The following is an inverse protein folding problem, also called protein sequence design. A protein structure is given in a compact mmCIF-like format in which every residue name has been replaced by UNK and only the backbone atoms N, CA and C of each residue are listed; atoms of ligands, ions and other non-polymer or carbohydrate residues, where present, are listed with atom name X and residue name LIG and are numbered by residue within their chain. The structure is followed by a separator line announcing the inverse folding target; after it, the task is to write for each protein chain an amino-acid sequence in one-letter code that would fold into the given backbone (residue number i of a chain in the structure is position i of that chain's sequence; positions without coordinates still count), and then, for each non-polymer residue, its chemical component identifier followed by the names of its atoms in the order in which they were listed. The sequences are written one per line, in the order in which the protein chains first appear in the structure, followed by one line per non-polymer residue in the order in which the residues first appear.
data_IF_983581380640
#
_entry.id   IF_983581380640
#
_cell.length_a   1.000
_cell.length_b   1.000
_cell.length_c   1.000
_cell.angle_alpha   90.00
_cell.angle_beta   90.00
_cell.angle_gamma   90.00
#
_symmetry.space_group_name_H-M   'P 1'
#
loop_
_entity.id
_entity.type
_entity.pdbx_description
1 polymer ?
#
# COMPACT_ATOMS: atom_id res chain seq x y z
N UNK A 1 -4.52 -14.75 2.59
CA UNK A 1 -5.96 -14.00 3.21
C UNK A 1 -6.93 -13.45 2.33
N UNK A 2 -7.87 -13.77 1.71
CA UNK A 2 -8.65 -13.04 0.92
C UNK A 2 -9.21 -11.88 0.86
N UNK A 3 -9.22 -10.76 0.23
CA UNK A 3 -9.71 -9.20 0.04
C UNK A 3 -10.78 -9.34 -0.87
N UNK A 4 -11.71 -8.22 -0.38
CA UNK A 4 -13.25 -7.53 -1.41
C UNK A 4 -12.65 -6.74 -1.45
N UNK A 5 -13.15 -5.49 -2.29
CA UNK A 5 -13.24 -4.27 -2.68
C UNK A 5 -13.71 -3.55 -3.72
N UNK A 6 -14.31 -2.98 -3.47
CA UNK A 6 -14.99 -2.15 -5.18
C UNK A 6 -14.46 -0.88 -5.69
N UNK A 7 -14.50 -0.85 -7.01
CA UNK A 7 -14.16 0.33 -7.33
C UNK A 7 -14.97 1.11 -8.21
N UNK A 8 -15.35 2.47 -7.39
CA UNK A 8 -16.85 3.28 -7.54
C UNK A 8 -16.53 3.70 -8.80
N UNK A 9 -17.64 3.39 -9.83
CA UNK A 9 -18.11 3.94 -10.86
C UNK A 9 -18.12 5.38 -11.25
N UNK A 10 -18.76 6.38 -10.15
CA UNK A 10 -19.13 7.54 -9.95
C UNK A 10 -19.40 8.19 -8.57
N UNK A 11 -19.15 7.29 -7.74
CA UNK A 11 -19.05 8.23 -6.53
C UNK A 11 -17.71 8.20 -5.56
N UNK A 12 -17.69 9.19 -4.53
CA UNK A 12 -16.72 9.40 -4.05
C UNK A 12 -16.50 8.38 -2.69
N UNK A 13 -17.73 7.47 -2.49
CA UNK A 13 -17.92 6.56 -1.74
C UNK A 13 -17.11 5.17 -2.06
N UNK A 14 -15.66 5.02 -1.33
CA UNK A 14 -15.23 3.83 -1.39
C UNK A 14 -15.21 2.87 -0.30
N UNK A 15 -15.98 2.46 -1.03
CA UNK A 15 -16.80 1.45 0.08
C UNK A 15 -15.15 0.57 1.03
N UNK A 16 -15.32 0.34 2.30
CA UNK A 16 -14.01 -0.45 3.78
C UNK A 16 -13.96 -1.71 2.45
N UNK A 17 -12.19 -1.53 2.55
CA UNK A 17 -11.65 -3.27 1.93
C UNK A 17 -11.88 -4.13 2.84
N UNK A 18 -12.72 -5.33 2.57
CA UNK A 18 -12.55 -6.47 3.35
C UNK A 18 -11.62 -7.48 3.30
N UNK A 19 -10.90 -7.85 4.12
CA UNK A 19 -9.93 -8.41 4.58
C UNK A 19 -10.64 -10.27 5.53
N UNK A 20 -10.68 -11.51 4.49
CA UNK A 20 -10.79 -12.73 5.94
C UNK A 20 -9.57 -13.97 5.52
N UNK A 21 -9.29 -14.87 6.20
CA UNK A 21 -8.55 -15.80 5.86
C UNK A 21 -8.92 -16.82 4.63
N UNK A 22 -10.32 -16.84 4.69
CA UNK A 22 -11.08 -17.93 4.25
C UNK A 22 -12.38 -17.20 3.59
N UNK A 23 -12.75 -17.47 2.39
CA UNK A 23 -13.85 -16.95 1.56
C UNK A 23 -15.44 -16.27 2.70
N UNK A 24 -15.60 -17.29 3.86
CA UNK A 24 -16.58 -17.46 4.64
C UNK A 24 -16.58 -16.01 5.66
N UNK A 25 -15.22 -16.22 5.94
CA UNK A 25 -14.95 -14.50 6.72
C UNK A 25 -15.23 -13.62 5.90
N UNK A 26 -15.15 -13.46 4.78
CA UNK A 26 -15.81 -12.03 3.77
C UNK A 26 -16.73 -12.44 3.56
N UNK A 27 -17.89 -13.43 3.58
CA UNK A 27 -18.95 -13.16 3.30
C UNK A 27 -19.71 -12.84 4.89
N UNK A 28 -19.15 -13.30 5.82
CA UNK A 28 -19.40 -13.24 7.54
C UNK A 28 -19.42 -11.27 7.30
N UNK A 29 -18.16 -10.85 6.97
CA UNK A 29 -18.24 -9.79 6.86
C UNK A 29 -18.99 -8.67 6.12
N UNK A 30 -19.68 -9.27 4.92
CA UNK A 30 -20.48 -8.51 4.08
C UNK A 30 -21.87 -8.83 4.79
N UNK A 31 -21.87 -9.72 5.66
CA UNK A 31 -24.01 -9.78 6.18
C UNK A 31 -23.79 -8.61 7.44
N UNK A 32 -22.86 -8.90 8.48
CA UNK A 32 -22.45 -7.55 9.11
C UNK A 32 -22.96 -6.23 8.90
N UNK A 33 -22.33 -6.12 7.64
CA UNK A 33 -22.36 -4.54 6.69
C UNK A 33 -23.93 -4.46 6.40
N UNK A 34 -24.52 -5.19 5.87
CA UNK A 34 -25.80 -5.48 5.25
C UNK A 34 -26.89 -4.97 6.65
N UNK A 35 -26.89 -6.01 7.50
CA UNK A 35 -27.74 -5.94 8.79
C UNK A 35 -27.63 -5.02 9.25
N UNK A 36 -26.44 -4.03 9.81
CA UNK A 36 -26.22 -3.12 10.22
C UNK A 36 -27.28 -1.78 9.32
N UNK A 37 -27.43 -2.22 8.28
CA UNK A 37 -28.46 -1.06 7.22
C UNK A 37 -29.48 -1.17 7.33
N UNK A 38 -29.50 -2.65 7.89
CA UNK A 38 -31.41 -3.17 7.84
C UNK A 38 -31.90 -3.02 6.28
N UNK A 39 -31.25 -3.50 5.67
CA UNK A 39 -31.66 -3.56 3.87
C UNK A 39 -31.72 -4.86 4.00
N UNK A 40 -32.80 -5.83 4.76
CA UNK A 40 -32.72 -7.16 3.85
C UNK A 40 -32.79 -7.02 3.12
N UNK A 41 -33.78 -6.62 1.87
CA UNK A 41 -34.44 -6.93 0.58
C UNK A 41 -33.45 -7.03 -0.21
N UNK A 42 -31.95 -6.32 -0.42
CA UNK A 42 -30.52 -6.02 -1.19
C UNK A 42 -29.88 -7.29 -2.01
N UNK A 43 -29.96 -8.59 -1.03
CA UNK A 43 -29.53 -9.52 -1.20
C UNK A 43 -30.33 -11.21 -1.01
N UNK A 44 -31.27 -10.69 -1.49
CA UNK A 44 -32.34 -12.31 -1.57
C UNK A 44 -31.76 -13.06 -2.50
N UNK A 45 -31.08 -12.91 -3.41
CA UNK A 45 -30.87 -13.72 -4.89
C UNK A 45 -29.52 -14.75 -3.71
N UNK A 46 -28.90 -14.32 -2.78
CA UNK A 46 -27.67 -15.01 -2.47
C UNK A 46 -27.99 -15.40 -1.01
N UNK A 47 -29.40 -14.66 -0.08
CA UNK A 47 -29.91 -15.22 1.14
C UNK A 47 -29.65 -17.16 1.24
N UNK A 48 -30.17 -17.40 0.34
CA UNK A 48 -29.96 -18.92 0.73
C UNK A 48 -28.19 -19.72 1.19
N UNK A 49 -26.85 -19.01 0.66
CA UNK A 49 -25.88 -18.86 0.77
C UNK A 49 -25.18 -18.87 2.40
N UNK A 50 -25.97 -17.86 2.76
CA UNK A 50 -25.21 -16.84 3.87
C UNK A 50 -26.52 -16.41 5.07
N UNK A 51 -27.70 -16.98 5.31
CA UNK A 51 -28.39 -16.84 6.59
C UNK A 51 -29.27 -17.77 7.39
N UNK A 52 -28.17 -19.11 7.37
CA UNK A 52 -28.59 -20.64 7.52
C UNK A 52 -28.08 -20.89 9.07
N UNK A 53 -27.96 -19.54 9.62
CA UNK A 53 -27.92 -19.77 11.28
C UNK A 53 -29.23 -19.57 11.88
N UNK A 54 -30.37 -19.38 11.35
CA UNK A 54 -31.96 -19.53 12.07
C UNK A 54 -32.41 -19.49 10.99
N UNK A 55 -33.04 -20.90 10.54
CA UNK A 55 -33.94 -21.21 9.39
C UNK A 55 -35.56 -20.24 9.84
N UNK A 56 -35.73 -20.45 10.56
CA UNK A 56 -37.13 -19.41 11.65
C UNK A 56 -37.42 -18.06 11.87
N UNK A 57 -36.00 -17.40 10.64
CA UNK A 57 -35.90 -15.78 10.74
C UNK A 57 -36.91 -15.53 9.20
N UNK A 58 -37.53 -16.60 8.25
CA UNK A 58 -38.32 -16.39 7.36
C UNK A 58 -39.50 -16.79 6.90
N UNK A 59 -40.48 -16.10 6.66
CA UNK A 59 -41.58 -16.83 6.23
C UNK A 59 -41.85 -17.23 4.59
N UNK A 60 -41.35 -18.30 4.99
CA UNK A 60 -41.01 -18.87 3.45
C UNK A 60 -42.86 -19.80 3.29
N UNK A 61 -43.18 -19.14 1.90
CA UNK A 61 -44.49 -19.97 1.32
C UNK A 61 -44.59 -20.55 1.53
N UNK A 62 -45.75 -21.64 1.58
CA UNK A 62 -46.12 -23.07 1.59
C UNK A 62 -45.54 -23.90 0.62
N UNK A 63 -45.20 -23.58 -0.85
CA UNK A 63 -44.63 -24.10 -1.66
C UNK A 63 -42.80 -23.55 -1.86
N UNK A 64 -42.47 -22.55 -1.43
CA UNK A 64 -41.22 -22.61 -1.40
C UNK A 64 -39.83 -23.73 -0.31
N UNK A 65 -39.03 -23.75 -1.04
CA UNK A 65 -38.40 -24.83 -0.20
C UNK A 65 -37.32 -24.07 0.25
N UNK A 66 -36.75 -24.32 1.41
CA UNK A 66 -35.71 -24.18 2.47
C UNK A 66 -34.29 -24.50 1.17
N UNK A 67 -33.89 -23.23 1.09
CA UNK A 67 -32.72 -23.23 0.60
C UNK A 67 -31.45 -24.21 1.12
N UNK A 68 -30.35 -24.94 0.07
CA UNK A 68 -29.33 -25.73 0.89
C UNK A 68 -28.40 -24.98 1.05
N UNK A 69 -27.49 -24.88 2.04
CA UNK A 69 -26.23 -24.28 2.52
C UNK A 69 -25.13 -24.83 1.56
N UNK A 70 -24.48 -24.06 0.94
CA UNK A 70 -23.29 -24.15 -0.15
C UNK A 70 -21.94 -24.05 0.71
N UNK A 71 -21.09 -24.16 -0.11
CA UNK A 71 -20.18 -23.62 0.06
C UNK A 71 -19.35 -22.46 -0.30
N UNK A 72 -18.79 -21.48 0.82
CA UNK A 72 -18.55 -20.03 -0.07
C UNK A 72 -17.41 -20.22 -1.31
N UNK A 73 -17.73 -19.84 -2.51
CA UNK A 73 -16.92 -19.58 -3.38
C UNK A 73 -16.42 -18.12 -3.82
N UNK A 74 -15.88 -17.92 -4.29
CA UNK A 74 -15.40 -16.37 -4.52
C UNK A 74 -16.10 -15.31 -5.57
N UNK A 75 -16.96 -16.75 -6.60
CA UNK A 75 -18.16 -15.56 -7.29
C UNK A 75 -19.36 -15.86 -6.42
N UNK A 76 -19.96 -16.72 -5.26
CA UNK A 76 -20.73 -16.37 -3.99
C UNK A 76 -20.13 -14.57 -3.18
N UNK A 77 -19.08 -14.52 -2.78
CA UNK A 77 -18.26 -13.66 -2.12
C UNK A 77 -18.64 -12.36 -3.08
N UNK A 78 -18.39 -12.24 -4.37
CA UNK A 78 -18.28 -11.04 -5.11
C UNK A 78 -19.64 -10.77 -5.43
N UNK A 79 -20.69 -11.70 -5.28
CA UNK A 79 -21.79 -11.71 -5.84
C UNK A 79 -22.65 -11.16 -4.76
N UNK A 80 -23.02 -11.36 -3.36
CA UNK A 80 -22.93 -10.63 -2.02
C UNK A 80 -22.39 -9.01 -1.54
N UNK A 81 -21.55 -8.77 -2.15
CA UNK A 81 -20.74 -7.80 -2.55
C UNK A 81 -21.28 -7.08 -3.51
N UNK A 82 -21.54 -7.51 -4.68
CA UNK A 82 -22.32 -6.48 -5.78
C UNK A 82 -23.57 -5.78 -4.68
N UNK A 83 -24.23 -6.97 -4.26
CA UNK A 83 -25.95 -6.74 -3.83
C UNK A 83 -25.62 -5.42 -2.76
N UNK A 84 -24.55 -5.74 -1.74
CA UNK A 84 -24.15 -4.92 -0.41
C UNK A 84 -23.63 -3.64 -0.79
N UNK A 85 -23.23 -3.80 -1.44
CA UNK A 85 -22.34 -2.46 -2.01
C UNK A 85 -22.78 -1.71 -3.24
N UNK A 86 -24.19 -1.80 -3.84
CA UNK A 86 -24.73 -1.29 -4.72
C UNK A 86 -24.22 -1.32 -6.17
N UNK A 87 -22.71 -2.21 -6.56
CA UNK A 87 -21.94 -1.93 -7.50
C UNK A 87 -21.52 -3.06 -8.23
N UNK A 88 -21.40 -2.44 -9.47
CA UNK A 88 -21.67 -3.81 -10.60
C UNK A 88 -20.81 -4.66 -10.42
N UNK A 89 -20.67 -6.04 -10.35
CA UNK A 89 -19.60 -7.14 -10.21
C UNK A 89 -18.26 -6.90 -10.84
N UNK A 90 -18.20 -6.42 -12.01
CA UNK A 90 -17.25 -6.02 -12.95
C UNK A 90 -16.02 -4.39 -12.38
N UNK A 91 -16.94 -4.23 -11.01
CA UNK A 91 -15.93 -3.28 -10.11
C UNK A 91 -15.78 -3.79 -9.16
N UNK A 92 -15.66 -5.03 -8.45
CA UNK A 92 -15.77 -5.78 -7.61
C UNK A 92 -14.34 -6.70 -7.72
N UNK A 93 -13.48 -6.40 -6.82
CA UNK A 93 -12.05 -7.71 -7.20
C UNK A 93 -12.44 -8.08 -6.04
N UNK A 94 -12.13 -9.72 -6.21
CA UNK A 94 -11.78 -10.55 -5.36
C UNK A 94 -10.29 -11.30 -5.57
N UNK A 95 -9.42 -11.15 -4.79
CA UNK A 95 -8.08 -11.75 -4.54
C UNK A 95 -7.76 -12.85 -3.52
N UNK A 96 -7.23 -13.87 -3.63
CA UNK A 96 -6.56 -14.46 -2.82
C UNK A 96 -4.94 -14.08 -2.87
N UNK A 97 -4.27 -13.28 -2.03
CA UNK A 97 -2.89 -13.57 -2.23
C UNK A 97 -1.85 -13.80 -0.91
N UNK A 98 -1.28 -14.13 -1.53
CA UNK A 98 0.08 -13.66 -0.73
C UNK A 98 0.35 -12.56 -1.16
N UNK A 99 0.60 -11.54 -0.72
CA UNK A 99 1.11 -9.81 -1.22
C UNK A 99 2.70 -9.94 -1.52
N UNK A 100 3.23 -9.22 -2.45
CA UNK A 100 4.14 -8.92 -2.64
C UNK A 100 4.13 -7.35 -2.41
N UNK A 101 5.11 -6.47 -1.89
CA UNK A 101 4.91 -4.94 -1.59
C UNK A 101 4.68 -4.45 -3.45
N UNK A 102 5.36 -5.14 -4.31
CA UNK A 102 5.13 -4.62 -5.48
C UNK A 102 3.41 -4.44 -5.91
N UNK A 103 3.21 -5.64 -6.06
CA UNK A 103 1.25 -5.74 -5.84
C UNK A 103 0.38 -4.79 -4.85
N UNK A 104 1.16 -4.60 -3.45
CA UNK A 104 0.57 -3.87 -2.64
C UNK A 104 0.85 -2.28 -3.27
N UNK A 105 1.68 -1.78 -3.81
CA UNK A 105 2.18 -0.68 -4.58
C UNK A 105 0.52 -0.18 -5.36
N UNK A 106 0.80 -1.16 -6.19
CA UNK A 106 -0.08 -0.90 -7.77
C UNK A 106 -1.19 -1.00 -7.20
N UNK A 107 -2.08 -1.75 -6.24
CA UNK A 107 -3.34 -0.92 -5.44
C UNK A 107 -3.51 -0.48 -4.98
N UNK A 108 -2.33 -0.05 -3.43
CA UNK A 108 -2.70 1.30 -3.13
C UNK A 108 -2.56 3.08 -4.13
N UNK A 109 -1.33 2.73 -5.30
CA UNK A 109 -1.44 4.09 -6.32
C UNK A 109 -2.86 3.80 -6.53
N UNK A 110 -3.49 3.16 -7.04
CA UNK A 110 -4.96 2.99 -8.08
C UNK A 110 -6.05 3.46 -6.78
N UNK A 111 -5.39 3.02 -5.63
CA UNK A 111 -6.85 3.48 -4.55
C UNK A 111 -6.99 4.71 -4.42
N UNK A 112 -5.46 5.24 -3.90
CA UNK A 112 -5.41 6.56 -2.99
C UNK A 112 -4.78 7.65 -4.39
N UNK A 113 -5.05 7.65 -5.50
CA UNK A 113 -4.82 8.63 -6.49
C UNK A 113 -3.64 8.64 -6.54
N UNK A 114 -2.60 7.97 -5.58
CA UNK A 114 -1.28 8.82 -5.73
C UNK A 114 -0.32 7.81 -7.03
N UNK A 115 0.79 8.54 -7.18
CA UNK A 115 1.77 8.21 -8.50
C UNK A 115 2.20 6.60 -7.65
N UNK A 116 3.25 6.02 -8.50
CA UNK A 116 3.71 4.57 -8.31
C UNK A 116 4.65 4.70 -7.12
N UNK A 117 5.49 5.70 -7.20
CA UNK A 117 6.46 6.08 -6.52
C UNK A 117 6.08 6.53 -5.37
N UNK A 118 4.97 7.55 -5.05
CA UNK A 118 4.49 8.05 -4.07
C UNK A 118 3.52 7.17 -3.55
N UNK A 119 2.80 6.08 -4.07
CA UNK A 119 2.56 5.05 -3.13
C UNK A 119 3.61 3.87 -2.66
N UNK A 120 4.69 3.69 -3.18
CA UNK A 120 5.95 2.99 -2.49
C UNK A 120 6.49 4.10 -1.32
N UNK A 121 6.82 4.86 -1.76
CA UNK A 121 7.62 5.60 -0.58
C UNK A 121 6.87 5.91 0.78
N UNK A 122 5.59 5.97 0.33
CA UNK A 122 4.10 5.89 1.60
C UNK A 122 4.45 4.56 2.26
N UNK A 123 4.63 3.77 1.23
CA UNK A 123 4.30 2.18 2.29
C UNK A 123 5.65 1.52 2.56
N UNK A 124 6.77 2.09 2.51
CA UNK A 124 8.04 1.96 2.72
C UNK A 124 8.23 2.47 3.30
N UNK A 125 7.84 3.83 3.76
CA UNK A 125 7.86 4.20 5.10
C UNK A 125 7.08 3.49 6.66
N UNK A 126 6.10 3.65 5.90
CA UNK A 126 4.71 2.86 7.28
C UNK A 126 5.56 1.18 7.88
N UNK A 127 5.99 0.64 6.74
CA UNK A 127 7.00 -0.73 7.16
C UNK A 127 7.59 -0.38 7.53
N UNK A 128 8.90 0.45 7.37
CA UNK A 128 10.15 0.83 8.43
C UNK A 128 9.23 1.05 9.89
N UNK A 129 8.48 1.60 10.12
CA UNK A 129 7.41 2.22 11.27
C UNK A 129 7.15 1.00 12.35
N UNK A 130 6.87 0.39 11.21
CA UNK A 130 6.36 -1.10 11.90
C UNK A 130 7.51 -1.75 12.12
N UNK A 131 8.39 -1.93 11.71
CA UNK A 131 9.55 -3.09 11.93
C UNK A 131 10.39 -2.53 13.30
N UNK A 132 10.33 -1.14 13.11
CA UNK A 132 10.95 -0.24 14.07
C UNK A 132 10.16 -0.36 15.39
N UNK A 133 9.05 -0.23 15.40
CA UNK A 133 8.04 -0.34 16.74
C UNK A 133 7.78 -1.74 17.46
N UNK A 134 7.54 -2.58 16.41
CA UNK A 134 7.58 -4.06 16.86
C UNK A 134 8.33 -5.19 16.61
N UNK A 135 9.57 -4.67 16.35
CA UNK A 135 11.22 -5.05 15.92
C UNK A 135 11.41 -6.62 15.45
N UNK A 136 10.42 -6.26 14.35
CA UNK A 136 10.18 -7.37 13.29
C UNK A 136 10.34 -7.36 12.03
N UNK A 137 10.85 -7.92 10.90
CA UNK A 137 10.95 -7.83 10.03
C UNK A 137 10.20 -8.25 8.71
N UNK A 138 9.61 -7.34 8.15
CA UNK A 138 8.35 -7.67 6.85
C UNK A 138 9.30 -7.90 5.42
N UNK A 139 8.89 -9.23 5.23
CA UNK A 139 9.39 -9.87 3.72
C UNK A 139 8.87 -9.35 2.50
N UNK A 140 9.46 -8.40 1.66
CA UNK A 140 9.10 -7.75 0.82
C UNK A 140 8.67 -8.28 -0.40
N UNK A 141 8.53 -10.07 -0.77
CA UNK A 141 7.99 -11.21 -1.59
C UNK A 141 6.91 -11.69 -0.91
N UNK A 142 7.03 -11.46 0.32
CA UNK A 142 5.73 -12.50 1.36
C UNK A 142 5.54 -11.55 2.33
N UNK A 143 4.51 -10.51 2.32
CA UNK A 143 4.25 -9.33 3.32
C UNK A 143 2.38 -10.39 4.01
N UNK A 144 2.54 -10.41 4.94
CA UNK A 144 1.87 -11.01 5.82
C UNK A 144 0.67 -10.40 5.58
N UNK A 145 -0.76 -10.76 6.00
CA UNK A 145 -1.75 -10.10 5.87
C UNK A 145 -2.31 -9.51 6.32
N UNK A 146 -1.54 -9.75 7.92
CA UNK A 146 -2.23 -8.08 8.54
C UNK A 146 -1.05 -6.84 8.55
N UNK A 147 -0.35 -7.37 7.65
CA UNK A 147 0.81 -6.13 7.66
C UNK A 147 0.26 -5.78 6.38
N UNK A 148 0.20 -6.20 5.42
CA UNK A 148 -0.74 -5.89 4.15
C UNK A 148 -2.17 -5.06 4.39
N UNK A 149 -2.77 -5.33 5.42
CA UNK A 149 -3.77 -4.77 5.44
C UNK A 149 -3.69 -3.92 6.48
N UNK A 150 -2.41 -3.19 7.48
CA UNK A 150 -2.36 -2.16 7.91
C UNK A 150 -1.51 -1.00 6.90
N UNK A 151 -0.70 -1.74 6.20
CA UNK A 151 0.00 -0.80 5.45
C UNK A 151 -0.75 0.08 4.41
N UNK A 152 -2.01 -0.80 3.48
CA UNK A 152 -2.83 -0.54 2.94
C UNK A 152 -3.73 0.95 3.46
N UNK A 153 -4.14 0.51 5.00
CA UNK A 153 -4.90 1.44 5.71
C UNK A 153 -4.45 2.66 5.85
N UNK A 154 -2.92 3.06 6.38
CA UNK A 154 -2.05 3.65 6.62
C UNK A 154 -1.60 4.81 5.57
N UNK A 155 -1.54 3.99 4.16
CA UNK A 155 -1.60 4.99 3.22
C UNK A 155 -2.89 5.52 2.88
N UNK A 156 -4.06 4.85 3.08
CA UNK A 156 -5.20 5.52 2.45
C UNK A 156 -5.91 6.77 3.71
N UNK A 157 -5.19 6.40 4.84
CA UNK A 157 -5.09 7.74 6.19
C UNK A 157 -4.17 8.98 5.83
N UNK A 158 -2.95 8.91 5.08
CA UNK A 158 -2.29 9.75 4.97
C UNK A 158 -2.90 10.54 3.39
N UNK A 159 -3.55 9.77 2.66
CA UNK A 159 -3.70 10.25 0.95
C UNK A 159 -4.90 11.19 1.46
N UNK A 160 -5.55 10.79 2.47
CA UNK A 160 -7.14 11.63 2.85
C UNK A 160 -6.50 12.96 3.89
N UNK A 161 -5.11 12.85 4.34
CA UNK A 161 -4.75 13.69 5.24
C UNK A 161 -3.81 14.81 4.17
N UNK A 162 -3.14 14.05 3.31
CA UNK A 162 -2.51 14.70 2.41
C UNK A 162 -4.10 15.66 1.02
N UNK A 163 -4.95 15.03 0.61
CA UNK A 163 -5.49 15.35 -0.11
C UNK A 163 -6.39 17.08 0.72
N UNK A 164 -5.95 17.05 2.33
CA UNK A 164 -6.38 18.02 2.63
C UNK A 164 -4.94 19.12 2.91
N UNK A 165 -4.38 18.72 2.23
CA UNK A 165 -2.67 19.63 1.82
C UNK A 165 -2.89 20.66 1.07
N UNK A 166 -2.43 22.09 1.07
CA UNK A 166 -3.28 22.99 0.03
C UNK A 166 -1.84 23.08 -1.48
N UNK A 167 -2.33 23.03 -2.97
CA UNK A 167 -1.43 22.86 -3.50
C UNK A 167 -0.10 23.77 -3.61
N UNK A 168 0.28 24.52 -2.71
CA UNK A 168 1.43 25.05 -2.02
C UNK A 168 2.37 24.46 -1.67
N UNK A 169 1.46 23.56 -0.51
CA UNK A 169 1.97 22.92 0.80
C UNK A 169 2.71 21.56 -0.05
N UNK A 170 2.11 20.48 -0.76
CA UNK A 170 2.69 20.14 -1.71
C UNK A 170 4.08 20.23 -2.35
N UNK A 171 3.85 21.45 -2.99
CA UNK A 171 4.81 22.20 -4.01
C UNK A 171 5.90 22.20 -3.07
N UNK A 172 6.02 22.72 -2.03
CA UNK A 172 7.08 23.03 -0.57
C UNK A 172 8.04 21.60 -0.28
N UNK A 173 6.88 20.52 -0.39
CA UNK A 173 6.88 19.27 0.48
C UNK A 173 7.65 18.22 -1.15
N UNK A 174 7.69 18.62 -2.09
CA UNK A 174 8.24 18.06 -3.66
C UNK A 174 9.81 19.03 -3.87
N UNK A 175 9.67 20.42 -3.47
CA UNK A 175 11.09 21.05 -3.34
C UNK A 175 11.99 20.55 -2.40
N UNK A 176 11.29 20.10 -1.56
CA UNK A 176 12.57 19.71 -0.48
C UNK A 176 12.88 17.78 -0.89
N UNK A 177 11.75 17.29 -1.00
CA UNK A 177 12.34 16.23 -1.84
C UNK A 177 13.29 15.76 -2.57
N UNK A 178 12.98 16.85 -3.65
CA UNK A 178 13.86 17.04 -4.79
C UNK A 178 15.44 17.33 -4.56
N UNK A 179 15.96 18.29 -2.97
CA UNK A 179 16.37 19.36 -2.01
C UNK A 179 17.50 17.51 -1.48
N UNK A 180 16.42 17.18 -0.87
CA UNK A 180 16.75 15.69 -0.59
C UNK A 180 17.96 14.57 -1.23
N UNK A 181 17.26 14.43 -2.15
CA UNK A 181 17.80 13.26 -3.10
C UNK A 181 19.15 14.23 -4.03
N UNK A 182 19.01 15.47 -4.41
CA UNK A 182 20.08 16.03 -4.51
C UNK A 182 21.67 16.44 -3.59
N UNK A 183 21.29 16.36 -2.24
CA UNK A 183 22.02 17.05 -1.53
C UNK A 183 22.45 15.32 -1.20
N UNK A 184 22.21 13.90 -0.91
CA UNK A 184 22.50 12.56 -1.02
C UNK A 184 23.36 12.37 -2.22
N UNK A 185 23.03 12.91 -3.77
CA UNK A 185 23.73 12.43 -4.64
C UNK A 185 24.87 13.57 -4.55
N UNK A 186 25.55 14.61 -3.95
CA UNK A 186 26.23 15.36 -3.55
C UNK A 186 27.23 14.66 -2.90
N UNK A 187 26.96 14.17 -1.58
CA UNK A 187 27.59 13.87 -0.77
C UNK A 187 28.35 12.36 -1.51
N UNK A 188 27.34 11.60 -2.42
CA UNK A 188 27.72 10.64 -2.93
C UNK A 188 29.11 10.89 -3.63
N UNK A 189 28.59 11.90 -4.43
CA UNK A 189 29.66 12.26 -5.59
C UNK A 189 31.10 12.50 -4.91
N UNK A 190 30.92 13.29 -3.81
CA UNK A 190 32.18 14.17 -2.78
C UNK A 190 32.96 12.94 -2.52
N UNK A 191 31.95 11.90 -1.95
CA UNK A 191 32.98 10.60 -1.57
C UNK A 191 33.26 9.87 -2.63
N UNK A 192 32.94 9.93 -4.17
CA UNK A 192 33.79 9.03 -4.92
C UNK A 192 34.73 10.45 -5.10
N UNK A 193 34.63 11.63 -5.32
CA UNK A 193 35.97 12.14 -5.35
C UNK A 193 37.31 11.84 -4.43
N UNK A 194 36.92 11.92 -3.21
CA UNK A 194 37.71 12.10 -2.40
C UNK A 194 38.69 10.98 -2.39
N UNK A 195 37.68 9.64 -2.58
CA UNK A 195 38.21 8.29 -3.17
C UNK A 195 39.35 8.44 -4.30
N UNK A 196 39.30 8.98 -5.35
CA UNK A 196 40.38 9.08 -6.42
C UNK A 196 40.89 9.75 -5.79
N UNK A 197 40.83 11.39 -5.21
CA UNK A 197 41.89 11.90 -4.81
C UNK A 197 43.23 10.63 -4.11
N UNK A 198 42.62 10.37 -3.26
CA UNK A 198 43.48 9.54 -2.27
C UNK A 198 44.24 8.36 -3.16
N UNK A 199 43.46 7.76 -4.03
CA UNK A 199 43.80 6.55 -4.91
C UNK A 199 45.14 7.26 -5.76
N UNK A 200 45.05 8.55 -6.53
CA UNK A 200 45.87 9.37 -7.05
C UNK A 200 47.24 9.83 -6.92
N UNK A 201 46.68 10.22 -5.36
CA UNK A 201 48.12 10.40 -4.64
C UNK A 201 48.88 9.43 -3.88
N UNK A 202 48.28 7.71 -4.02
CA UNK A 202 48.59 7.11 -3.45
C UNK A 202 49.82 6.16 -4.50
N UNK A 203 49.11 7.11 -6.39
CA UNK A 203 50.17 6.04 -7.39
C UNK A 203 51.31 7.29 -7.70
N UNK A 204 51.39 8.07 -6.55
CA UNK A 204 52.66 9.17 -6.55
C UNK A 204 52.37 10.39 -7.57
N UNK A 205 51.16 10.68 -7.94
CA UNK A 205 50.58 12.04 -8.53
C UNK A 205 51.13 13.32 -7.81
N UNK A 206 51.89 13.95 -8.54
CA UNK A 206 52.00 15.66 -7.89
C UNK A 206 50.60 15.88 -7.16
N UNK A 207 50.60 16.42 -6.16
CA UNK A 207 49.18 16.92 -5.82
C UNK A 207 48.85 18.68 -6.38
N UNK A 208 49.52 19.42 -7.54
CA UNK A 208 49.45 19.94 -7.79
C UNK A 208 48.37 20.28 -9.26
N UNK A 209 48.73 19.12 -10.17
CA UNK A 209 48.44 18.07 -10.91
C UNK A 209 46.88 17.24 -10.34
N UNK A 210 46.64 17.27 -9.15
CA UNK A 210 45.49 16.63 -8.58
C UNK A 210 44.33 17.59 -8.29
N UNK A 211 45.20 18.59 -7.84
CA UNK A 211 44.16 19.99 -7.68
C UNK A 211 43.74 20.31 -9.12
N UNK A 212 44.35 20.56 -10.14
CA UNK A 212 44.02 21.29 -11.37
C UNK A 212 43.01 20.48 -11.72
N UNK A 213 43.23 18.89 -11.60
CA UNK A 213 42.44 18.29 -12.15
C UNK A 213 40.91 17.77 -11.51
N UNK A 214 41.20 18.08 -9.89
CA UNK A 214 39.74 18.27 -9.60
C UNK A 214 39.47 19.26 -9.34
N UNK A 215 40.02 20.47 -9.72
CA UNK A 215 39.16 21.76 -9.58
C UNK A 215 39.12 22.19 -8.24
N UNK A 216 40.05 21.84 -7.53
CA UNK A 216 40.11 22.53 -5.88
C UNK A 216 41.31 23.19 -5.54
N UNK A 217 41.04 23.58 -4.67
CA UNK A 217 42.25 24.35 -3.97
C UNK A 217 43.95 23.13 -3.58
N UNK A 218 45.15 23.45 -3.64
CA UNK A 218 45.88 22.77 -3.27
C UNK A 218 45.73 22.47 -1.19
N UNK A 219 45.17 23.30 -0.85
CA UNK A 219 44.70 23.55 0.74
C UNK A 219 43.27 22.09 0.80
N UNK A 220 42.52 22.70 0.13
CA UNK A 220 41.39 21.64 0.37
C UNK A 220 41.92 19.85 -0.29
N UNK A 221 42.89 19.60 -1.25
CA UNK A 221 43.59 18.08 -1.42
C UNK A 221 44.33 18.21 0.07
N UNK A 222 45.05 19.07 0.69
CA UNK A 222 45.81 18.46 2.21
C UNK A 222 44.97 18.16 2.87
N UNK A 223 43.73 18.82 3.32
CA UNK A 223 42.93 18.46 4.24
C UNK A 223 41.94 17.22 4.07
N UNK A 224 41.85 16.95 2.52
CA UNK A 224 41.35 15.41 2.45
C UNK A 224 41.82 14.33 2.72
N UNK A 225 43.65 14.48 2.29
CA UNK A 225 44.58 13.54 2.39
C UNK A 225 44.76 13.48 4.00
N UNK A 226 44.46 14.28 5.21
CA UNK A 226 45.00 14.02 5.84
C UNK A 226 43.80 13.75 7.21
N UNK A 227 42.45 13.90 6.82
CA UNK A 227 41.55 13.05 7.25
C UNK A 227 41.63 11.92 7.57
N UNK A 228 42.12 11.13 6.81
CA UNK A 228 42.61 9.91 6.58
C UNK A 228 43.79 8.74 7.49
N UNK A 229 44.70 10.05 8.04
CA UNK A 229 45.52 9.79 8.89
C UNK A 229 45.35 9.47 10.54
#
# INVERSE_FOLDING_TARGET
MFYLYSHPAHSNDCYQPLAAPHLEGLAGQLIEINDRWGSADLTADYWPEVYWSNPDSFTLDDDEKAPEQREATEEIVLGIASSVWDTAHAHITGRAHHTTLDELVEFTAERCDLTHDGARSTLETYKKQIEDLEEKEIDDEAITDDDATFLATSAKMWAEEESAVTPELLAVQNARDDYDEADDLVDTKRQILYAAIREAASEGIPRADIASTAHLSQSAIFKILRETE
#
